data_IF_171762355624
#
_entry.id   IF_171762355624
#
_cell.length_a   1.000
_cell.length_b   1.000
_cell.length_c   1.000
_cell.angle_alpha   90.00
_cell.angle_beta   90.00
_cell.angle_gamma   90.00
#
_symmetry.space_group_name_H-M   'P 1'
#
loop_
_entity.id
_entity.type
_entity.pdbx_description
1 polymer ?
#
# COMPACT_ATOMS: atom_id res chain seq x y z
N UNK A 1 12.14 -17.97 -14.57
CA UNK A 1 12.82 -16.55 -14.42
C UNK A 1 13.48 -16.86 -12.57
N UNK A 2 14.34 -16.53 -12.85
CA UNK A 2 15.00 -16.34 -11.30
C UNK A 2 14.59 -15.23 -10.69
N UNK A 3 13.89 -15.61 -9.17
CA UNK A 3 13.31 -14.61 -8.43
C UNK A 3 14.09 -13.04 -8.41
N UNK A 4 13.64 -12.14 -8.48
CA UNK A 4 14.49 -10.86 -8.53
C UNK A 4 15.32 -10.76 -6.85
N UNK A 5 16.18 -10.39 -6.58
CA UNK A 5 17.07 -10.33 -5.17
C UNK A 5 16.17 -9.67 -4.21
N UNK A 6 15.66 -8.56 -4.75
CA UNK A 6 14.60 -7.11 -4.34
C UNK A 6 13.38 -8.29 -3.41
N UNK A 7 12.93 -8.96 -4.40
CA UNK A 7 11.61 -9.58 -4.12
C UNK A 7 11.95 -10.88 -3.28
N UNK A 8 13.27 -11.29 -2.98
CA UNK A 8 12.91 -11.91 -1.93
C UNK A 8 13.14 -12.02 -0.87
N UNK A 9 13.94 -11.01 -0.89
CA UNK A 9 14.31 -9.51 0.48
C UNK A 9 12.48 -9.12 1.07
N UNK A 10 12.07 -8.76 0.11
CA UNK A 10 10.92 -8.61 0.33
C UNK A 10 9.91 -9.49 0.92
N UNK A 11 9.64 -10.67 0.46
CA UNK A 11 8.65 -11.30 0.94
C UNK A 11 9.61 -12.59 1.87
N UNK A 12 10.77 -12.42 2.30
CA UNK A 12 11.39 -12.95 3.74
C UNK A 12 11.22 -11.81 4.99
N UNK A 13 11.04 -10.47 4.45
CA UNK A 13 10.02 -9.49 5.39
C UNK A 13 9.22 -9.88 6.06
N UNK A 14 7.97 -10.16 5.02
CA UNK A 14 7.02 -10.58 5.35
C UNK A 14 6.92 -11.66 6.31
N UNK A 15 7.43 -12.82 5.97
CA UNK A 15 7.76 -14.16 6.39
C UNK A 15 8.32 -13.67 8.19
N UNK A 16 8.91 -12.24 8.54
CA UNK A 16 9.89 -12.45 9.62
C UNK A 16 8.60 -11.82 10.17
N UNK A 17 7.95 -10.90 10.29
CA UNK A 17 6.97 -10.23 11.14
C UNK A 17 6.48 -11.31 12.04
N UNK A 18 7.03 -10.39 13.22
CA UNK A 18 6.22 -11.06 15.04
C UNK A 18 5.22 -10.17 15.66
N UNK A 19 5.31 -9.29 14.79
CA UNK A 19 4.18 -7.95 15.85
C UNK A 19 3.40 -7.40 14.78
N UNK A 20 4.01 -6.24 14.44
CA UNK A 20 3.83 -5.69 13.09
C UNK A 20 4.40 -5.31 11.72
N UNK A 21 3.58 -4.97 10.76
CA UNK A 21 3.79 -4.50 9.47
C UNK A 21 3.70 -3.15 8.89
N UNK A 22 4.43 -2.46 8.64
CA UNK A 22 3.68 -0.88 7.98
C UNK A 22 4.09 -0.76 6.53
N UNK A 23 3.12 -0.92 5.56
CA UNK A 23 3.84 -0.57 4.14
C UNK A 23 3.26 0.41 3.88
N UNK A 24 4.25 1.52 2.99
CA UNK A 24 4.04 2.66 2.57
C UNK A 24 3.74 2.59 0.91
N UNK A 25 2.94 2.27 -0.09
CA UNK A 25 3.03 2.11 -1.83
C UNK A 25 2.04 2.95 -2.19
N UNK A 26 2.61 3.36 -3.31
CA UNK A 26 1.44 4.85 -4.04
C UNK A 26 -0.31 4.05 -4.16
N UNK A 27 -0.03 2.86 -4.65
CA UNK A 27 -1.22 2.37 -5.17
C UNK A 27 -1.23 1.16 -4.88
N UNK A 28 -2.70 0.46 -4.42
CA UNK A 28 -3.01 -0.68 -3.62
C UNK A 28 -3.05 -1.97 -5.50
N UNK A 29 -2.09 -2.49 -5.47
CA UNK A 29 -1.87 -3.35 -6.75
C UNK A 29 -1.13 -4.65 -6.23
N UNK A 30 -0.81 -5.22 -5.03
CA UNK A 30 -0.09 -6.04 -5.00
C UNK A 30 -0.13 -7.55 -5.41
N UNK A 31 0.81 -7.93 -6.21
CA UNK A 31 1.01 -9.18 -6.54
C UNK A 31 0.25 -10.18 -5.71
N UNK A 32 0.01 -11.04 -6.43
CA UNK A 32 -0.70 -12.40 -5.25
C UNK A 32 0.03 -12.83 -4.16
N UNK A 33 0.97 -13.06 -4.46
CA UNK A 33 1.84 -13.36 -3.69
C UNK A 33 2.38 -13.13 -2.32
N UNK A 34 2.34 -11.41 -2.43
CA UNK A 34 2.32 -10.56 -0.94
C UNK A 34 0.78 -10.63 -0.79
N UNK A 35 -0.48 -10.66 -1.88
CA UNK A 35 -1.62 -10.62 -0.78
C UNK A 35 -1.78 -11.82 -0.05
N UNK A 36 -1.20 -12.73 -0.07
CA UNK A 36 -1.44 -14.31 0.35
C UNK A 36 -0.50 -14.03 1.87
N UNK A 37 0.57 -13.43 1.57
CA UNK A 37 1.59 -12.94 2.65
C UNK A 37 0.91 -12.48 4.04
N UNK A 38 -0.04 -11.36 3.11
CA UNK A 38 -0.70 -10.43 3.83
C UNK A 38 -1.82 -10.90 4.56
N UNK A 39 -2.27 -11.71 4.29
CA UNK A 39 -3.54 -13.04 4.62
C UNK A 39 -3.41 -13.38 6.04
N UNK A 40 -2.11 -14.28 5.65
CA UNK A 40 -1.33 -14.90 6.12
C UNK A 40 -1.08 -14.27 7.85
N UNK A 41 -0.49 -13.42 7.77
CA UNK A 41 -0.09 -12.47 9.08
C UNK A 41 -1.37 -11.74 9.64
N UNK A 42 -2.71 -11.14 8.91
CA UNK A 42 -3.67 -11.37 9.65
C UNK A 42 -4.29 -12.55 10.48
N UNK A 43 -4.17 -13.79 10.27
CA UNK A 43 -4.92 -14.84 10.29
C UNK A 43 -3.90 -15.35 11.66
N UNK A 44 -2.66 -15.02 11.48
CA UNK A 44 -1.79 -15.44 13.12
C UNK A 44 -1.64 -14.25 14.04
N UNK A 45 -2.32 -13.08 13.66
CA UNK A 45 -3.11 -12.23 14.61
C UNK A 45 -2.14 -11.06 14.85
N UNK A 46 -0.89 -10.87 13.92
CA UNK A 46 0.15 -10.03 13.44
C UNK A 46 -0.78 -8.58 13.05
N UNK A 47 -0.17 -7.54 13.18
CA UNK A 47 -0.88 -5.87 12.70
C UNK A 47 0.01 -5.24 11.48
N UNK A 48 -1.27 -5.15 10.75
CA UNK A 48 -0.50 -4.56 9.59
C UNK A 48 -1.21 -3.30 9.60
N UNK A 49 -0.55 -2.06 8.84
CA UNK A 49 -0.98 -1.09 8.59
C UNK A 49 -0.04 -0.98 7.41
N UNK A 50 -0.87 -0.31 5.87
CA UNK A 50 -1.13 0.10 4.94
C UNK A 50 -1.68 1.67 4.46
N UNK A 51 -0.65 2.44 3.92
CA UNK A 51 -0.72 3.50 3.47
C UNK A 51 -0.56 3.79 2.40
N UNK A 52 -1.54 4.12 1.18
CA UNK A 52 -1.18 4.18 -0.14
C UNK A 52 -2.00 5.78 -0.01
N UNK A 53 -1.68 6.14 -1.43
CA UNK A 53 -2.28 7.80 -2.01
C UNK A 53 -4.20 7.49 -2.17
N UNK A 54 -4.94 8.58 -1.59
CA UNK A 54 -6.35 8.54 -2.32
C UNK A 54 -5.74 8.08 -3.82
N UNK A 55 -7.20 8.04 -4.63
CA UNK A 55 -7.29 8.09 -6.21
C UNK A 55 -6.73 9.49 -6.42
N UNK A 56 -7.31 10.67 -6.01
CA UNK A 56 -6.87 11.85 -6.10
C UNK A 56 -5.39 12.52 -6.09
N UNK A 57 -4.52 11.39 -5.44
CA UNK A 57 -2.96 11.59 -5.09
C UNK A 57 -2.35 10.99 -6.23
N UNK A 58 -2.82 10.07 -7.43
CA UNK A 58 -2.25 9.31 -8.22
C UNK A 58 -1.75 10.44 -9.46
N UNK A 59 -0.75 10.48 -9.82
CA UNK A 59 -0.62 10.87 -11.04
C UNK A 59 -1.04 10.56 -12.26
N UNK A 60 -1.96 9.60 -12.19
CA UNK A 60 -3.14 8.93 -13.65
C UNK A 60 -4.33 10.24 -13.33
N UNK A 61 -4.40 10.58 -12.21
CA UNK A 61 -6.08 10.99 -11.76
C UNK A 61 -6.03 12.46 -13.09
N UNK A 62 -7.36 12.46 -13.26
CA UNK A 62 -7.80 12.86 -14.09
C UNK A 62 -8.83 13.98 -13.48
N UNK A 63 -8.85 14.92 -13.24
CA UNK A 63 -10.77 15.74 -12.58
C UNK A 63 -11.60 15.97 -13.53
N UNK A 64 -12.48 15.51 -12.85
CA UNK A 64 -13.86 15.16 -13.95
C UNK A 64 -13.55 16.94 -15.30
N UNK A 65 -13.69 17.45 -15.19
CA UNK A 65 -13.84 18.97 -15.95
C UNK A 65 -12.98 18.35 -16.88
N UNK A 66 -11.70 17.75 -17.32
CA UNK A 66 -10.73 17.74 -18.11
C UNK A 66 -11.20 15.69 -18.93
N UNK A 67 -10.89 15.97 -19.90
CA UNK A 67 -10.99 15.20 -20.68
C UNK A 67 -10.31 14.41 -20.78
N UNK A 68 -10.96 12.60 -20.43
CA UNK A 68 -10.73 10.97 -19.83
C UNK A 68 -9.68 10.81 -20.89
N UNK A 69 -8.70 10.48 -20.56
CA UNK A 69 -7.64 9.64 -21.28
C UNK A 69 -7.74 7.94 -20.86
N UNK A 70 -7.59 7.25 -21.54
CA UNK A 70 -7.10 5.68 -20.75
C UNK A 70 -6.24 5.35 -19.51
N UNK A 71 -5.36 5.94 -19.61
CA UNK A 71 -4.58 6.04 -18.46
C UNK A 71 -5.34 6.77 -16.65
N UNK A 72 -6.46 7.27 -16.95
CA UNK A 72 -7.11 7.90 -15.91
C UNK A 72 -7.91 6.80 -15.44
N UNK A 73 -8.11 5.96 -16.09
CA UNK A 73 -8.74 4.64 -15.69
C UNK A 73 -8.12 3.98 -14.12
N UNK A 74 -6.80 3.45 -13.88
CA UNK A 74 -5.62 3.39 -13.10
C UNK A 74 -5.71 3.81 -11.64
N UNK A 75 -6.83 4.99 -11.56
CA UNK A 75 -6.71 5.24 -9.88
C UNK A 75 -8.05 4.28 -9.51
N UNK A 76 -9.02 3.93 -10.36
CA UNK A 76 -10.18 3.60 -10.41
C UNK A 76 -10.19 1.76 -9.95
N UNK A 77 -9.04 1.54 -11.02
CA UNK A 77 -8.34 0.41 -10.86
C UNK A 77 -7.69 0.00 -9.40
N UNK A 78 -7.17 0.76 -9.06
CA UNK A 78 -6.11 0.34 -7.43
C UNK A 78 -7.71 0.67 -6.74
N UNK A 79 -8.34 1.39 -6.29
CA UNK A 79 -9.60 2.01 -5.55
C UNK A 79 -10.37 0.67 -5.58
N UNK A 80 -10.80 -0.06 -6.59
CA UNK A 80 -11.54 -1.40 -6.73
C UNK A 80 -10.50 -2.27 -6.26
N UNK A 81 -9.42 -2.28 -6.68
CA UNK A 81 -8.68 -3.42 -6.00
C UNK A 81 -8.28 -3.41 -4.32
N UNK A 82 -8.27 -2.41 -3.73
CA UNK A 82 -8.10 -1.54 -2.80
C UNK A 82 -9.14 -2.24 -1.10
N UNK A 83 -10.77 -1.81 -2.50
CA UNK A 83 -12.01 -1.98 -2.03
C UNK A 83 -12.29 -3.48 -1.91
N UNK A 84 -12.25 -4.63 -2.68
CA UNK A 84 -11.70 -5.51 -2.61
C UNK A 84 -11.13 -6.49 -1.67
N UNK A 85 -10.24 -5.90 -1.26
CA UNK A 85 -8.97 -6.19 0.32
C UNK A 85 -9.58 -6.01 1.35
N UNK A 86 -10.42 -4.85 1.27
CA UNK A 86 -10.94 -4.18 2.25
C UNK A 86 -11.75 -4.93 2.82
N UNK A 87 -13.20 -4.94 1.86
CA UNK A 87 -13.83 -6.05 1.99
C UNK A 87 -13.92 -7.61 2.56
N UNK A 88 -12.85 -8.23 2.03
CA UNK A 88 -12.42 -9.34 2.31
C UNK A 88 -11.98 -9.28 3.37
N UNK A 89 -11.24 -8.75 4.06
CA UNK A 89 -10.58 -8.43 5.08
C UNK A 89 -11.38 -7.79 6.45
N UNK A 90 -12.40 -7.15 6.53
CA UNK A 90 -13.18 -6.15 7.07
C UNK A 90 -13.17 -6.78 8.55
N UNK A 91 -13.14 -7.82 8.82
CA UNK A 91 -13.51 -8.36 10.68
C UNK A 91 -12.39 -7.71 11.31
N UNK A 92 -10.85 -7.81 10.29
CA UNK A 92 -9.33 -7.49 11.02
C UNK A 92 -9.26 -5.81 10.85
N UNK A 93 -10.05 -4.91 9.78
CA UNK A 93 -10.58 -3.70 10.22
C UNK A 93 -10.99 -3.15 11.48
N UNK A 94 -12.43 -4.09 11.56
CA UNK A 94 -13.00 -3.81 12.91
C UNK A 94 -12.16 -3.78 14.07
N UNK A 95 -11.72 -5.29 14.23
CA UNK A 95 -10.91 -5.09 15.59
C UNK A 95 -9.42 -4.73 15.27
N UNK A 96 -9.53 -3.83 14.68
CA UNK A 96 -7.90 -3.26 14.45
C UNK A 96 -6.03 -3.72 14.11
N UNK A 97 -6.76 -4.92 13.65
CA UNK A 97 -5.38 -5.68 13.37
C UNK A 97 -4.92 -5.31 11.78
N UNK A 98 -6.15 -4.56 11.07
CA UNK A 98 -5.94 -3.94 9.65
C UNK A 98 -5.96 -2.50 9.73
N UNK A 99 -4.85 -1.53 9.34
CA UNK A 99 -5.27 -0.45 9.44
C UNK A 99 -4.93 -0.34 7.99
N UNK A 100 -5.78 0.45 7.14
CA UNK A 100 -5.60 1.10 5.76
C UNK A 100 -5.55 2.86 5.94
N UNK A 101 -4.90 3.81 5.54
CA UNK A 101 -4.97 4.69 5.33
C UNK A 101 -4.79 5.47 4.01
N UNK A 102 -5.60 6.05 3.22
CA UNK A 102 -5.67 6.94 2.23
C UNK A 102 -4.78 8.46 2.56
N UNK A 103 -3.61 8.52 1.97
CA UNK A 103 -3.04 10.09 1.72
C UNK A 103 -3.59 10.59 0.91
N UNK A 104 -3.68 11.95 1.35
CA UNK A 104 -4.01 13.24 0.72
C UNK A 104 -3.49 14.49 1.03
N UNK A 105 -2.87 15.05 0.47
CA UNK A 105 -2.51 16.82 0.82
C UNK A 105 -2.41 17.53 -0.84
N UNK A 106 -3.81 18.05 -0.34
CA UNK A 106 -4.18 19.36 -1.54
C UNK A 106 -3.81 18.13 -3.22
N UNK A 107 -3.26 19.00 -3.41
CA UNK A 107 -2.95 18.63 -5.66
C UNK A 107 -1.56 18.00 -5.16
N UNK A 108 -1.08 17.38 -4.11
CA UNK A 108 0.37 16.53 -4.49
C UNK A 108 0.22 15.22 -4.72
N UNK A 109 1.10 14.55 -5.25
CA UNK A 109 0.88 13.19 -5.51
C UNK A 109 1.91 12.73 -4.72
N UNK A 110 1.24 11.30 -4.47
CA UNK A 110 1.67 10.25 -3.59
C UNK A 110 2.96 9.07 -3.56
N UNK A 111 3.81 9.13 -3.62
CA UNK A 111 5.07 8.41 -4.20
C UNK A 111 5.88 7.40 -3.38
N UNK A 112 5.46 7.77 -1.70
CA UNK A 112 6.29 6.94 -0.83
C UNK A 112 6.32 5.59 -1.14
N UNK A 113 7.49 4.56 -0.86
CA UNK A 113 7.68 3.30 -0.91
C UNK A 113 8.62 3.32 0.12
N UNK A 114 8.44 2.12 1.07
CA UNK A 114 8.87 1.45 2.40
C UNK A 114 8.25 0.40 2.55
N UNK A 115 9.40 -0.24 3.58
CA UNK A 115 8.32 -1.51 4.61
C UNK A 115 9.09 -1.54 6.00
N UNK A 116 8.00 -1.30 7.13
CA UNK A 116 8.87 -1.60 8.06
C UNK A 116 8.38 -2.23 9.14
N UNK A 117 8.91 -3.15 9.76
CA UNK A 117 9.20 -4.56 10.51
C UNK A 117 8.78 -4.48 11.77
N UNK A 118 8.36 -4.72 12.77
CA UNK A 118 8.46 -4.92 14.35
C UNK A 118 9.57 -4.15 14.55
N UNK A 119 9.41 -2.41 14.41
CA UNK A 119 10.80 -1.92 14.81
C UNK A 119 12.26 -2.01 14.84
N UNK A 120 12.54 -2.69 13.60
CA UNK A 120 13.91 -3.30 13.38
C UNK A 120 14.36 -3.68 12.33
N UNK A 121 13.38 -3.80 11.07
CA UNK A 121 13.76 -3.85 9.81
C UNK A 121 12.98 -2.08 9.01
N UNK A 122 13.87 -1.81 8.33
CA UNK A 122 13.22 -0.58 7.33
C UNK A 122 13.53 -1.05 5.91
N UNK A 123 12.93 -1.40 4.75
CA UNK A 123 13.14 -1.17 3.72
C UNK A 123 12.77 -0.15 2.83
N UNK A 124 13.58 0.33 2.18
CA UNK A 124 13.21 1.87 1.54
C UNK A 124 13.75 1.51 -0.27
N UNK A 125 12.65 1.25 -1.19
CA UNK A 125 12.86 0.96 -2.02
C UNK A 125 12.06 1.76 -3.57
N UNK A 126 12.28 1.85 -4.59
CA UNK A 126 11.72 2.08 -5.43
C UNK A 126 10.49 1.25 -6.05
N UNK A 127 10.36 -0.04 -5.86
CA UNK A 127 9.76 -1.20 -5.85
C UNK A 127 7.89 -1.00 -5.56
N UNK A 128 7.26 0.25 -6.50
CA UNK A 128 5.97 0.07 -6.09
C UNK A 128 4.81 -1.34 -5.63
N UNK A 129 5.31 -2.50 -5.47
CA UNK A 129 4.72 -3.50 -5.48
C UNK A 129 3.82 -3.66 -5.59
N UNK A 130 3.64 -3.77 -7.04
CA UNK A 130 2.92 -4.59 -8.10
C UNK A 130 3.09 -5.05 -8.53
N UNK A 131 2.45 -5.91 -9.92
CA UNK A 131 2.63 -6.93 -10.57
C UNK A 131 3.88 -6.29 -11.61
N UNK A 132 4.23 -5.08 -12.23
CA UNK A 132 4.85 -4.90 -12.99
C UNK A 132 6.20 -4.65 -12.63
N UNK A 133 6.61 -4.57 -11.17
CA UNK A 133 7.77 -4.02 -10.50
C UNK A 133 8.06 -5.43 -10.15
N UNK A 134 7.33 -6.13 -9.81
CA UNK A 134 7.42 -7.65 -9.17
C UNK A 134 7.91 -8.62 -10.56
N UNK A 135 7.77 -8.25 -11.44
CA UNK A 135 8.41 -9.00 -12.45
C UNK A 135 9.16 -8.36 -13.94
N UNK A 136 8.95 -6.71 -14.06
CA UNK A 136 9.72 -6.74 -15.21
C UNK A 136 10.71 -5.07 -15.02
N UNK A 137 10.27 -4.27 -13.55
CA UNK A 137 11.26 -3.55 -13.52
C UNK A 137 12.76 -3.69 -12.74
N UNK A 138 13.71 -3.36 -13.26
CA UNK A 138 14.93 -3.20 -12.18
C UNK A 138 14.71 -2.38 -11.20
N UNK A 139 14.47 -2.79 -10.29
CA UNK A 139 14.34 -1.76 -9.11
C UNK A 139 15.57 -2.03 -7.73
N UNK A 140 15.62 -1.00 -6.88
CA UNK A 140 16.84 -1.50 -5.53
C UNK A 140 16.01 -1.20 -4.27
N UNK A 141 16.30 -1.74 -3.31
CA UNK A 141 16.36 -1.35 -2.02
C UNK A 141 17.39 -1.25 -1.33
N UNK A 142 17.03 -0.33 -0.15
CA UNK A 142 18.17 -0.24 1.34
C UNK A 142 17.77 -1.10 1.80
N UNK A 143 18.08 -2.11 2.98
CA UNK A 143 17.64 -2.75 3.97
C UNK A 143 18.04 -2.47 5.02
N UNK A 144 17.74 -1.76 6.18
CA UNK A 144 19.03 -1.26 7.47
C UNK A 144 17.52 -2.08 8.48
N UNK A 145 18.86 -3.05 9.42
CA UNK A 145 18.74 -4.09 10.10
C UNK A 145 19.12 -3.13 11.61
N UNK A 146 18.20 -2.65 12.86
CA UNK A 146 18.46 -2.12 13.78
C UNK A 146 17.62 -3.08 14.67
N UNK A 147 18.81 -4.00 15.05
CA UNK A 147 17.96 -4.55 16.44
C UNK A 147 18.22 -3.87 17.58
N UNK A 148 18.72 -3.11 18.03
CA UNK A 148 19.01 -2.10 19.00
C UNK A 148 17.69 -1.52 19.00
N UNK A 149 16.98 -0.73 18.04
CA UNK A 149 16.07 0.16 17.80
C UNK A 149 17.15 1.81 17.84
N UNK A 150 18.12 2.00 17.61
CA UNK A 150 18.84 2.99 17.33
C UNK A 150 18.23 4.37 16.29
N UNK A 151 17.64 4.06 15.68
CA UNK A 151 16.69 4.42 14.72
C UNK A 151 15.30 4.74 14.91
N UNK A 152 14.32 4.04 16.16
CA UNK A 152 13.25 3.62 16.53
C UNK A 152 12.53 5.59 16.45
N UNK A 153 13.19 5.84 17.06
CA UNK A 153 12.84 7.50 16.88
C UNK A 153 12.54 8.38 16.05
N UNK A 154 13.32 8.24 14.80
CA UNK A 154 13.25 8.87 13.75
C UNK A 154 12.40 7.96 12.86
N UNK A 155 12.48 6.63 13.00
CA UNK A 155 11.37 5.93 12.08
C UNK A 155 9.79 6.36 12.50
N UNK A 156 9.69 6.56 13.58
CA UNK A 156 8.42 6.69 14.89
C UNK A 156 8.04 8.23 13.72
N UNK A 157 8.57 9.11 13.85
CA UNK A 157 8.73 10.16 13.09
C UNK A 157 8.54 10.65 12.08
N UNK A 158 9.01 10.16 11.18
CA UNK A 158 8.99 9.99 9.76
C UNK A 158 7.48 9.52 9.62
N UNK A 159 6.92 8.56 9.84
CA UNK A 159 5.83 7.70 10.21
C UNK A 159 4.49 9.15 10.35
N UNK A 160 4.51 9.13 11.48
CA UNK A 160 3.66 10.24 12.23
C UNK A 160 3.67 11.34 10.94
N UNK A 161 4.45 11.63 10.93
CA UNK A 161 4.85 13.10 9.88
C UNK A 161 3.76 12.55 8.37
N UNK A 162 3.95 11.44 8.00
CA UNK A 162 2.98 10.66 6.63
C UNK A 162 1.52 10.67 7.37
N UNK A 163 1.61 9.86 8.00
CA UNK A 163 0.25 10.20 8.83
C UNK A 163 -0.35 11.07 8.98
N UNK A 164 -0.11 12.33 9.26
CA UNK A 164 -0.61 13.25 8.99
C UNK A 164 -1.53 14.08 8.24
N UNK A 165 -1.10 13.34 6.95
CA UNK A 165 -2.09 13.86 5.78
C UNK A 165 -2.63 12.27 5.65
N UNK A 166 -3.01 11.56 5.88
CA UNK A 166 -4.04 10.48 6.04
C UNK A 166 -5.07 10.34 6.56
N UNK A 167 -6.60 9.41 5.98
CA UNK A 167 -7.81 9.67 6.49
C UNK A 167 -7.68 7.42 6.85
N UNK A 168 -8.24 7.47 8.08
CA UNK A 168 -8.03 6.03 8.05
C UNK A 168 -9.38 5.75 7.88
N UNK A 169 -9.55 4.54 6.94
CA UNK A 169 -10.95 3.46 6.49
C UNK A 169 -11.18 2.80 7.29
N UNK A 170 -12.41 3.45 7.82
CA UNK A 170 -13.66 2.57 8.83
C UNK A 170 -13.95 1.36 8.58
N UNK A 171 -14.53 1.35 7.33
CA UNK A 171 -15.35 0.88 6.01
C UNK A 171 -15.11 0.26 4.91
N UNK A 172 -15.22 -0.22 4.22
CA UNK A 172 -14.68 -0.69 2.60
C UNK A 172 -15.56 0.15 1.99
N UNK A 173 -17.07 0.31 2.45
CA UNK A 173 -17.39 1.44 1.80
C UNK A 173 -17.95 2.25 1.84
N UNK A 174 -16.79 3.14 2.59
CA UNK A 174 -16.04 4.52 2.39
C UNK A 174 -15.68 4.52 0.86
N UNK A 175 -14.89 3.41 0.34
CA UNK A 175 -14.41 3.31 -1.38
C UNK A 175 -15.45 3.34 -2.16
N UNK A 176 -15.51 4.01 -3.17
CA UNK A 176 -16.35 4.17 -4.50
C UNK A 176 -16.75 2.60 -5.31
N UNK A 177 -17.94 2.26 -5.41
CA UNK A 177 -18.12 1.65 -6.42
C UNK A 177 -17.92 1.42 -8.04
N UNK A 178 -17.99 0.44 -8.49
CA UNK A 178 -17.55 0.69 -10.03
C UNK A 178 -18.95 1.27 -10.83
N UNK A 179 -20.17 1.75 -10.33
CA UNK A 179 -21.69 1.87 -10.50
C UNK A 179 -21.26 3.74 -10.28
N UNK A 180 -20.24 3.98 -9.01
CA UNK A 180 -19.82 5.18 -9.07
C UNK A 180 -18.87 6.06 -9.78
N UNK A 181 -17.90 5.45 -10.37
CA UNK A 181 -17.16 5.91 -11.42
C UNK A 181 -17.44 6.43 -12.67
N UNK A 182 -17.11 7.22 -13.15
CA UNK A 182 -17.09 7.96 -14.48
C UNK A 182 -17.77 6.98 -15.28
N UNK A 183 -18.46 7.13 -16.62
CA UNK A 183 -19.10 6.47 -17.45
C UNK A 183 -18.35 5.51 -18.06
N UNK A 184 -16.84 6.53 -18.86
CA UNK A 184 -15.45 5.75 -19.42
C UNK A 184 -14.79 5.14 -18.48
N UNK A 185 -15.19 4.90 -17.34
CA UNK A 185 -14.32 3.49 -16.64
C UNK A 185 -15.00 2.86 -16.38
N UNK A 186 -16.46 2.71 -16.23
CA UNK A 186 -17.59 1.85 -16.17
C UNK A 186 -17.52 0.86 -17.53
N UNK A 187 -17.02 1.50 -18.80
CA UNK A 187 -17.52 0.64 -19.99
C UNK A 187 -16.11 -0.36 -19.79
N UNK A 188 -14.91 -0.15 -19.01
CA UNK A 188 -13.81 -0.67 -19.47
C UNK A 188 -13.43 -2.37 -18.62
#
# INVERSE_FOLDING_TARGET
ASGNELNQVIEDLFLQVQEKLVICTPYFNFPRTLRSKLARLLEQGKRVEIIVGDKVANDFYIPPAQPFKMAGALPYLYESNLRRFCEKFDAYIKNGHLTVRLWKDGDNTYHLKGIWVDNQYILLTGNNLNPRAWRLDAENGLLIHDPKQELLSQAEKELSHIRQHTKVLQDYSELEELTQYPEPVQKL
#
